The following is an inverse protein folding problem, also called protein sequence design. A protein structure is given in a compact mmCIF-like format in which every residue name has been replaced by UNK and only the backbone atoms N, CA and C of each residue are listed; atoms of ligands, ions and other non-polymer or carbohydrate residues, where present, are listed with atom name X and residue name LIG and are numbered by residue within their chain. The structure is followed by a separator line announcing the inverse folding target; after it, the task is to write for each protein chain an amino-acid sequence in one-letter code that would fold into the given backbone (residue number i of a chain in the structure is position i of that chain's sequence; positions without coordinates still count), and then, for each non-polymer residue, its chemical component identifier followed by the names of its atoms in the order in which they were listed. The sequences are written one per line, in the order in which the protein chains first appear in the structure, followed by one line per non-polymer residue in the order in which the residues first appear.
data_IF_386732557883
#
_entry.id   IF_386732557883
#
_cell.length_a   1.000
_cell.length_b   1.000
_cell.length_c   1.000
_cell.angle_alpha   90.00
_cell.angle_beta   90.00
_cell.angle_gamma   90.00
#
_symmetry.space_group_name_H-M   'P 1'
#
loop_
_entity.id
_entity.type
_entity.pdbx_description
1 polymer ?
#
# COMPACT_ATOMS: atom_id res chain seq x y z
N UNK A 1 -8.19 -15.60 -8.07
CA UNK A 1 -7.30 -15.75 -7.81
C UNK A 1 -6.99 -16.53 -5.60
N UNK A 2 -7.03 -15.45 -4.58
CA UNK A 2 -7.21 -16.59 -3.17
C UNK A 2 -7.71 -17.29 -3.39
N UNK A 3 -9.44 -17.81 -3.58
CA UNK A 3 -10.06 -19.34 -3.69
C UNK A 3 -9.57 -20.43 -4.56
N UNK A 4 -8.23 -20.23 -5.50
CA UNK A 4 -7.68 -20.97 -6.18
C UNK A 4 -6.36 -21.30 -5.84
N UNK A 5 -5.60 -20.62 -4.76
CA UNK A 5 -4.19 -20.37 -4.72
C UNK A 5 -4.35 -21.95 -3.59
N UNK A 6 -3.32 -22.78 -4.58
CA UNK A 6 -3.02 -23.99 -4.19
C UNK A 6 -1.53 -24.67 -3.73
N UNK A 7 -1.22 -23.63 -3.07
CA UNK A 7 0.41 -23.48 -2.82
C UNK A 7 0.64 -23.70 -0.85
N UNK A 8 1.56 -24.44 -0.77
CA UNK A 8 1.21 -24.25 0.87
C UNK A 8 1.44 -23.46 1.82
N UNK A 9 1.60 -22.01 1.28
CA UNK A 9 2.18 -20.73 1.57
C UNK A 9 0.62 -19.46 1.92
N UNK A 10 0.59 -18.89 2.29
CA UNK A 10 -0.34 -17.43 2.12
C UNK A 10 -0.23 -17.21 0.63
N UNK A 11 -1.79 -16.69 0.43
CA UNK A 11 -1.84 -15.38 -0.73
C UNK A 11 -1.06 -14.68 -0.26
N UNK A 12 0.09 -13.68 -1.63
CA UNK A 12 0.85 -12.56 -1.06
C UNK A 12 0.12 -11.68 -2.27
N UNK A 13 -0.86 -10.65 -1.30
CA UNK A 13 -1.95 -9.19 -1.98
C UNK A 13 -1.03 -8.36 -1.85
N UNK A 14 -0.57 -7.65 -3.26
CA UNK A 14 -0.43 -6.39 -3.16
C UNK A 14 -1.46 -5.35 -3.38
N UNK A 15 -1.80 -3.77 -2.49
CA UNK A 15 -2.80 -3.06 -2.49
C UNK A 15 -2.55 -1.75 -2.38
N UNK A 16 -3.14 -1.06 -3.56
CA UNK A 16 -2.92 0.30 -3.40
C UNK A 16 -3.70 0.90 -2.28
N UNK A 17 -3.48 2.51 -2.17
CA UNK A 17 -4.30 3.31 -1.28
C UNK A 17 -5.40 4.24 -2.55
N UNK A 18 -5.87 5.13 -1.87
CA UNK A 18 -6.34 6.11 -2.88
C UNK A 18 -7.83 5.61 -2.71
N UNK A 19 -8.68 6.68 -3.86
CA UNK A 19 -10.49 6.53 -4.39
C UNK A 19 -10.53 5.64 -5.06
N UNK A 20 -9.29 5.40 -5.99
CA UNK A 20 -10.03 4.58 -7.08
C UNK A 20 -10.24 3.16 -6.51
N UNK A 21 -9.68 2.13 -5.59
CA UNK A 21 -9.62 1.26 -5.39
C UNK A 21 -10.95 0.81 -4.36
N UNK A 22 -11.72 1.88 -3.93
CA UNK A 22 -12.72 1.89 -2.82
C UNK A 22 -13.60 1.05 -3.11
N UNK A 23 -13.90 0.94 -4.50
CA UNK A 23 -15.48 -0.15 -5.34
C UNK A 23 -14.81 -1.38 -4.86
N UNK A 24 -13.58 -1.77 -5.13
CA UNK A 24 -12.85 -2.65 -5.04
C UNK A 24 -12.80 -3.54 -3.45
N UNK A 25 -12.48 -2.71 -2.84
CA UNK A 25 -12.48 -2.86 -1.48
C UNK A 25 -13.87 -3.15 -0.65
N UNK A 26 -14.65 -2.55 -1.34
CA UNK A 26 -16.58 -2.63 -1.23
C UNK A 26 -16.65 -3.87 -1.49
N UNK A 27 -16.72 -4.65 -2.33
CA UNK A 27 -16.93 -5.78 -2.89
C UNK A 27 -16.39 -7.03 -2.16
N UNK A 28 -15.03 -7.06 -2.26
CA UNK A 28 -14.25 -7.44 -1.27
C UNK A 28 -14.72 -7.81 0.11
N UNK A 29 -15.12 -7.42 0.88
CA UNK A 29 -15.78 -6.82 1.91
C UNK A 29 -17.29 -7.68 2.11
N UNK A 30 -17.95 -7.38 1.06
CA UNK A 30 -19.14 -8.00 0.80
C UNK A 30 -19.30 -9.84 0.47
N UNK A 31 -18.16 -9.24 -0.55
CA UNK A 31 -18.11 -11.21 -0.63
C UNK A 31 -16.99 -12.15 0.81
N UNK A 32 -16.60 -11.42 1.68
CA UNK A 32 -15.99 -11.65 2.75
C UNK A 32 -17.08 -11.95 3.59
N UNK A 33 -18.12 -11.21 4.12
CA UNK A 33 -19.02 -11.31 4.72
C UNK A 33 -20.02 -12.37 4.12
N UNK A 34 -20.39 -12.62 3.34
CA UNK A 34 -21.31 -13.93 2.45
C UNK A 34 -20.47 -14.85 2.46
N UNK A 35 -19.04 -14.87 3.00
CA UNK A 35 -18.32 -15.96 3.02
C UNK A 35 -17.29 -16.61 1.84
N UNK A 36 -17.47 -16.05 0.48
CA UNK A 36 -17.44 -16.24 -0.64
C UNK A 36 -16.20 -16.32 -0.65
N UNK A 37 -15.34 -15.56 0.11
CA UNK A 37 -13.80 -15.37 0.15
C UNK A 37 -13.63 -15.06 1.53
N UNK A 38 -12.10 -15.75 2.07
CA UNK A 38 -11.99 -15.66 3.21
C UNK A 38 -10.36 -15.10 3.20
N UNK A 39 -9.82 -14.49 4.14
CA UNK A 39 -8.67 -13.51 3.84
C UNK A 39 -7.54 -14.11 5.14
N UNK A 40 -8.12 -15.39 6.18
CA UNK A 40 -7.35 -15.57 6.94
C UNK A 40 -5.53 -16.48 6.92
N UNK A 41 -5.48 -16.74 5.45
CA UNK A 41 -4.39 -17.63 4.94
C UNK A 41 -4.04 -16.68 3.39
N UNK A 42 -4.63 -15.02 3.77
CA UNK A 42 -3.95 -14.08 2.74
C UNK A 42 -2.85 -13.20 3.72
N UNK A 43 -1.49 -12.83 3.35
CA UNK A 43 -0.81 -11.83 3.54
C UNK A 43 -0.79 -10.65 2.74
N UNK A 44 -0.66 -9.62 2.92
CA UNK A 44 -1.31 -8.09 2.11
C UNK A 44 0.41 -7.44 2.39
N UNK A 45 0.86 -6.44 1.34
CA UNK A 45 1.77 -5.43 1.39
C UNK A 45 0.96 -4.16 0.80
N UNK A 46 1.39 -3.27 1.36
CA UNK A 46 0.87 -1.98 1.09
C UNK A 46 2.18 -1.28 -0.40
N UNK A 47 1.63 -0.55 -1.22
CA UNK A 47 2.93 -0.11 -2.41
C UNK A 47 3.35 0.99 -1.71
N UNK A 48 2.99 1.80 -0.71
CA UNK A 48 3.57 2.87 0.05
C UNK A 48 3.06 3.57 1.24
N UNK A 49 3.41 4.51 1.43
CA UNK A 49 2.84 5.27 3.23
C UNK A 49 3.67 6.23 3.06
N UNK A 50 3.06 7.73 3.48
CA UNK A 50 3.56 8.50 3.79
C UNK A 50 4.70 9.04 4.71
N UNK A 51 6.19 9.85 4.42
CA UNK A 51 7.59 10.09 5.57
C UNK A 51 6.45 11.16 6.25
N UNK A 52 7.04 10.66 8.22
CA UNK A 52 6.59 11.73 8.86
C UNK A 52 5.25 12.14 9.43
N UNK A 53 3.81 11.43 8.92
CA UNK A 53 2.46 10.88 9.31
C UNK A 53 2.40 9.84 9.87
N UNK A 54 2.18 10.22 11.48
CA UNK A 54 1.74 8.99 12.16
C UNK A 54 0.46 8.03 11.64
N UNK A 55 0.75 7.00 12.08
CA UNK A 55 -0.77 5.77 11.76
C UNK A 55 -1.70 6.55 11.80
N UNK A 56 -2.33 7.29 13.23
CA UNK A 56 -3.56 7.47 13.77
C UNK A 56 -3.90 8.59 12.88
N UNK A 57 -3.25 9.16 11.73
CA UNK A 57 -3.36 10.40 11.12
C UNK A 57 -4.43 10.41 9.65
N UNK A 58 -5.10 10.75 9.87
CA UNK A 58 -6.60 10.58 8.76
C UNK A 58 -6.39 10.18 7.80
N UNK A 59 -4.82 11.00 7.00
CA UNK A 59 -4.56 10.74 5.85
C UNK A 59 -3.51 9.82 5.71
N UNK A 60 -3.21 9.30 6.79
CA UNK A 60 -1.80 7.94 6.54
C UNK A 60 -2.59 7.08 5.93
N UNK A 61 -1.66 6.47 4.77
CA UNK A 61 -2.53 5.06 3.91
C UNK A 61 -2.28 3.92 4.83
N UNK A 62 -1.90 3.72 6.57
CA UNK A 62 -1.92 2.55 7.22
C UNK A 62 -3.67 3.14 7.89
N UNK A 63 -4.34 4.21 8.45
CA UNK A 63 -5.60 4.49 8.56
C UNK A 63 -6.54 4.34 7.71
N UNK A 64 -6.32 4.79 6.64
CA UNK A 64 -6.92 4.45 4.98
C UNK A 64 -7.25 3.01 5.11
N UNK A 65 -5.91 2.29 5.05
CA UNK A 65 -6.58 0.85 4.60
C UNK A 65 -7.07 0.17 6.07
N UNK A 66 -6.79 0.40 6.99
CA UNK A 66 -7.99 0.16 8.56
C UNK A 66 -9.58 0.48 8.22
N UNK A 67 -9.51 1.38 8.04
CA UNK A 67 -10.78 2.12 7.75
C UNK A 67 -11.84 1.70 6.87
N UNK A 68 -11.05 1.57 5.93
CA UNK A 68 -11.78 1.41 4.13
C UNK A 68 -11.94 -0.49 4.21
N UNK A 69 -10.88 -1.16 4.80
CA UNK A 69 -10.70 -2.65 3.96
C UNK A 69 -10.25 -3.60 5.43
N UNK A 70 -9.38 -3.19 5.79
CA UNK A 70 -8.81 -4.15 6.61
C UNK A 70 -9.57 -4.30 7.79
N UNK A 71 -10.30 -3.85 8.86
CA UNK A 71 -11.35 -4.11 9.98
C UNK A 71 -12.26 -4.40 9.49
N UNK A 72 -12.85 -4.64 8.40
CA UNK A 72 -13.86 -5.35 8.11
C UNK A 72 -14.14 -6.31 7.33
N UNK A 73 -12.89 -7.31 7.49
CA UNK A 73 -12.22 -8.82 7.31
C UNK A 73 -11.58 -9.40 7.45
N UNK A 74 -11.78 -10.65 7.38
CA UNK A 74 -11.20 -11.83 8.51
C UNK A 74 -10.18 -12.17 8.34
N UNK A 75 -8.97 -11.05 7.83
CA UNK A 75 -7.79 -11.07 8.00
C UNK A 75 -7.03 -10.91 9.05
N UNK A 76 -5.85 -12.05 9.50
CA UNK A 76 -4.99 -11.67 10.88
C UNK A 76 -4.25 -10.42 10.55
N UNK A 77 -4.29 -9.77 11.96
CA UNK A 77 -3.37 -8.49 11.93
C UNK A 77 -2.34 -8.31 11.54
N UNK A 78 -1.63 -9.38 12.16
CA UNK A 78 -0.12 -10.25 11.99
C UNK A 78 0.81 -9.98 10.14
N UNK A 79 -0.58 -10.34 9.39
CA UNK A 79 -0.55 -10.78 8.08
C UNK A 79 -0.93 -9.39 7.31
N UNK A 80 -0.56 -7.86 7.85
CA UNK A 80 -1.05 -6.80 7.63
C UNK A 80 0.38 -6.07 7.49
N UNK A 81 0.66 -5.83 5.97
CA UNK A 81 2.01 -4.90 5.90
C UNK A 81 1.95 -4.27 5.37
N UNK A 82 1.97 -2.57 5.84
CA UNK A 82 2.56 -1.38 5.69
C UNK A 82 4.05 -0.94 6.12
N UNK A 83 4.34 -0.24 5.29
CA UNK A 83 5.61 0.73 5.44
C UNK A 83 5.32 1.74 6.82
N UNK A 84 6.89 2.05 7.20
CA UNK A 84 6.21 2.48 8.53
C UNK A 84 7.03 4.20 8.06
N UNK A 85 6.34 5.01 7.65
CA UNK A 85 7.12 6.11 7.57
C UNK A 85 7.40 6.60 8.48
N UNK A 86 7.51 6.78 9.89
CA UNK A 86 7.76 7.31 11.05
C UNK A 86 9.18 6.02 11.74
N UNK A 87 9.80 5.37 10.67
CA UNK A 87 11.06 4.66 11.12
C UNK A 87 11.95 5.59 11.37
N UNK A 88 12.90 5.82 12.31
CA UNK A 88 13.99 6.22 12.91
C UNK A 88 14.72 5.68 11.69
N UNK A 89 14.84 4.96 10.79
CA UNK A 89 15.88 4.68 9.81
C UNK A 89 14.86 4.48 8.57
N UNK A 90 14.48 4.94 7.95
CA UNK A 90 13.85 4.95 6.58
C UNK A 90 14.16 3.75 5.64
N UNK A 91 15.84 3.95 5.48
CA UNK A 91 16.44 2.61 4.59
C UNK A 91 16.70 1.23 5.31
N UNK A 92 16.75 1.10 6.60
CA UNK A 92 16.61 -0.34 7.37
C UNK A 92 14.70 -0.73 7.18
N UNK A 93 14.15 0.30 7.13
CA UNK A 93 12.70 0.11 7.00
C UNK A 93 12.28 -0.62 5.62
N UNK A 94 12.68 0.13 4.66
CA UNK A 94 12.58 -0.46 3.63
C UNK A 94 13.33 -1.81 2.83
N UNK A 95 14.29 -2.03 3.42
CA UNK A 95 14.84 -3.40 3.43
C UNK A 95 14.32 -4.31 4.31
N UNK A 96 14.05 -3.96 5.44
CA UNK A 96 12.96 -5.04 6.14
C UNK A 96 11.86 -5.56 5.89
N UNK A 97 11.16 -3.98 4.62
CA UNK A 97 10.03 -4.61 4.01
C UNK A 97 10.05 -5.45 2.88
N UNK A 98 11.22 -5.33 2.18
CA UNK A 98 11.64 -6.06 1.21
C UNK A 98 12.01 -7.33 1.69
N UNK A 99 12.97 -7.81 2.36
CA UNK A 99 13.30 -9.24 3.30
C UNK A 99 12.06 -9.92 3.38
N UNK A 100 11.03 -9.26 4.33
CA UNK A 100 10.00 -9.86 4.33
C UNK A 100 8.93 -10.17 3.22
N UNK A 101 8.82 -9.33 2.31
CA UNK A 101 8.24 -9.66 0.89
C UNK A 101 8.95 -11.16 0.18
N UNK A 102 10.30 -11.03 -0.08
CA UNK A 102 11.21 -12.15 -0.26
C UNK A 102 11.05 -13.39 0.73
N UNK A 103 10.63 -13.50 1.80
CA UNK A 103 10.30 -14.33 2.85
C UNK A 103 9.43 -15.48 2.48
N UNK A 104 8.48 -14.71 1.79
CA UNK A 104 7.01 -15.14 1.33
C UNK A 104 7.14 -15.54 0.02
N UNK A 105 8.05 -15.21 -0.72
CA UNK A 105 8.41 -16.07 -2.14
C UNK A 105 8.28 -14.78 -2.88
N UNK A 106 7.88 -13.84 -2.35
CA UNK A 106 7.52 -12.54 -3.74
C UNK A 106 5.68 -12.37 -3.85
N UNK A 107 5.35 -11.35 -4.31
CA UNK A 107 3.78 -10.79 -4.48
C UNK A 107 3.08 -11.95 -5.29
N UNK A 108 2.20 -12.74 -5.40
CA UNK A 108 1.35 -13.12 -6.18
C UNK A 108 0.31 -12.53 -7.23
N UNK A 109 -0.10 -11.30 -6.30
CA UNK A 109 -0.91 -10.42 -6.83
C UNK A 109 -0.67 -8.75 -6.69
N UNK A 110 -0.33 -8.30 -7.57
CA UNK A 110 -0.25 -6.90 -7.00
C UNK A 110 -1.43 -5.74 -7.82
N UNK A 111 -2.36 -5.59 -7.10
CA UNK A 111 -3.09 -4.37 -7.43
C UNK A 111 -2.85 -2.92 -6.95
N UNK A 112 -2.71 -2.30 -8.71
CA UNK A 112 -2.13 -1.06 -8.92
C UNK A 112 -3.23 -0.58 -10.04
N UNK A 113 -3.00 0.99 -10.21
CA UNK A 113 -2.49 2.15 -10.68
C UNK A 113 -1.54 2.97 -11.30
N UNK A 114 -2.08 3.49 -12.61
CA UNK A 114 -1.42 4.44 -13.03
C UNK A 114 -1.43 5.96 -12.36
N UNK A 115 -0.43 6.73 -12.35
CA UNK A 115 -0.51 7.70 -11.98
C UNK A 115 -0.99 8.59 -13.64
N UNK A 116 -1.53 9.95 -13.42
CA UNK A 116 -1.71 11.23 -14.45
C UNK A 116 -0.36 11.47 -15.38
N UNK A 117 0.75 10.78 -14.87
CA UNK A 117 1.71 11.13 -15.53
C UNK A 117 2.27 9.51 -15.69
N UNK A 118 1.59 8.24 -15.60
CA UNK A 118 1.91 7.00 -15.46
C UNK A 118 2.84 6.40 -14.33
N UNK A 119 3.02 7.22 -13.48
CA UNK A 119 3.81 6.48 -12.20
C UNK A 119 3.07 5.73 -11.87
N UNK A 120 3.73 4.40 -11.06
CA UNK A 120 3.20 3.15 -10.63
C UNK A 120 3.47 3.14 -8.88
N UNK A 121 3.09 3.45 -8.06
CA UNK A 121 3.02 3.71 -6.41
C UNK A 121 3.77 5.09 -6.57
N UNK A 122 4.87 5.81 -5.91
CA UNK A 122 5.59 6.51 -5.87
C UNK A 122 6.81 6.98 -6.79
N UNK A 123 6.63 6.01 -7.78
CA UNK A 123 8.06 5.88 -8.77
C UNK A 123 7.31 6.87 -9.65
N UNK A 124 8.09 8.18 -9.21
CA UNK A 124 7.59 9.06 -10.38
C UNK A 124 8.79 9.22 -11.74
N UNK A 125 8.23 9.87 -12.71
CA UNK A 125 8.92 9.81 -14.41
C UNK A 125 10.61 9.69 -13.31
N UNK A 126 11.44 9.03 -14.40
CA UNK A 126 12.92 8.94 -13.89
C UNK A 126 13.45 8.13 -13.23
N UNK A 127 12.34 7.09 -12.55
CA UNK A 127 12.75 6.27 -11.43
C UNK A 127 13.08 4.92 -12.57
N UNK A 128 14.39 4.47 -11.70
CA UNK A 128 14.78 3.20 -12.45
C UNK A 128 13.73 2.27 -12.50
N UNK A 129 13.20 1.73 -13.57
CA UNK A 129 12.88 0.39 -13.76
C UNK A 129 13.35 -0.64 -12.66
N UNK A 130 14.45 -0.93 -12.71
CA UNK A 130 15.11 -1.79 -11.30
C UNK A 130 15.24 -1.07 -9.93
N UNK A 131 14.61 -0.49 -9.89
CA UNK A 131 14.34 0.05 -8.03
C UNK A 131 13.61 -0.63 -7.29
N UNK A 132 14.08 -0.72 -5.94
CA UNK A 132 13.40 -1.47 -5.00
C UNK A 132 12.71 -0.09 -3.93
N UNK A 133 12.60 -1.12 -3.07
CA UNK A 133 11.92 -0.15 -2.10
C UNK A 133 12.57 0.98 -1.40
N UNK A 134 11.74 2.60 -1.49
CA UNK A 134 12.88 3.23 -1.18
C UNK A 134 12.05 4.58 -0.82
N UNK A 135 12.96 5.46 -0.07
CA UNK A 135 12.43 6.89 -0.59
C UNK A 135 12.40 7.67 -1.35
N UNK A 136 10.94 8.24 -1.81
CA UNK A 136 11.14 9.12 -3.13
C UNK A 136 10.34 10.30 -2.81
N UNK A 137 11.30 11.26 -3.25
CA UNK A 137 10.33 12.68 -3.27
C UNK A 137 9.36 12.66 -4.27
N UNK A 138 8.14 13.64 -3.79
CA UNK A 138 7.31 13.43 -4.56
C UNK A 138 7.26 14.85 -5.36
N UNK A 139 6.86 14.70 -6.68
CA UNK A 139 6.89 16.02 -7.91
C UNK A 139 5.71 16.52 -7.40
N UNK A 140 6.40 17.83 -7.80
CA UNK A 140 4.85 19.17 -7.73
C UNK A 140 3.28 18.71 -8.16
N UNK A 141 3.34 17.90 -8.82
CA UNK A 141 1.94 17.67 -9.66
C UNK A 141 1.43 16.52 -9.17
N UNK A 142 2.23 15.61 -8.01
CA UNK A 142 1.59 14.94 -6.87
C UNK A 142 1.32 15.42 -5.60
N UNK A 143 2.33 16.57 -5.53
CA UNK A 143 1.56 17.30 -4.36
C UNK A 143 0.43 17.82 -4.52
N UNK A 144 0.57 18.55 -5.74
CA UNK A 144 -1.24 19.37 -5.99
C UNK A 144 -2.13 18.22 -5.81
N UNK A 145 -1.89 17.15 -6.99
CA UNK A 145 -3.32 16.39 -6.76
C UNK A 145 -3.25 15.21 -5.84
N UNK A 146 -2.62 15.54 -4.92
CA UNK A 146 -2.90 15.20 -3.21
C UNK A 146 -3.32 15.64 -2.51
N UNK A 147 -3.54 17.39 -2.74
CA UNK A 147 -3.67 18.44 -2.00
C UNK A 147 -5.27 18.50 -1.92
N UNK A 148 -5.75 17.68 -2.28
CA UNK A 148 -7.02 17.63 -2.29
C UNK A 148 -7.89 16.73 -0.52
N UNK A 149 -6.82 15.64 -0.22
CA UNK A 149 -6.77 14.93 1.00
C UNK A 149 -6.25 15.95 2.04
N UNK A 150 -5.41 17.02 1.88
CA UNK A 150 -4.72 18.09 3.05
C UNK A 150 -5.18 19.12 2.43
N UNK A 151 -6.72 19.35 3.07
CA UNK A 151 -7.47 20.73 2.80
C UNK A 151 -7.33 21.43 1.76
N UNK A 152 -6.97 20.95 0.52
CA UNK A 152 -6.39 21.45 -0.67
C UNK A 152 -5.24 22.66 -0.82
N UNK A 153 -3.72 22.05 0.46
CA UNK A 153 -2.83 22.88 0.61
C UNK A 153 -1.93 21.70 -0.61
N UNK A 154 -1.11 22.04 -0.82
CA UNK A 154 0.17 21.01 -1.63
C UNK A 154 1.27 21.00 -0.22
N UNK A 155 1.17 22.19 0.65
CA UNK A 155 1.97 22.86 1.12
C UNK A 155 2.19 21.37 2.79
N UNK A 156 0.66 20.85 2.92
CA UNK A 156 0.85 20.60 4.09
C UNK A 156 0.64 19.17 3.57
N UNK A 157 0.60 18.78 2.44
CA UNK A 157 1.15 17.28 2.09
C UNK A 157 2.43 16.90 2.16
N UNK A 158 2.84 15.71 2.40
CA UNK A 158 4.20 15.25 3.18
C UNK A 158 5.34 15.07 1.29
N UNK A 159 6.40 15.68 1.97
CA UNK A 159 7.34 15.65 0.56
C UNK A 159 7.61 14.17 0.14
N UNK A 160 7.74 13.53 0.93
CA UNK A 160 8.45 11.99 0.90
C UNK A 160 7.49 11.09 1.32
N UNK A 161 7.79 9.91 0.63
CA UNK A 161 6.93 9.04 0.52
C UNK A 161 8.35 7.89 0.30
N UNK A 162 7.62 6.29 1.27
CA UNK A 162 8.49 5.31 1.47
C UNK A 162 7.62 4.28 0.12
N UNK A 163 8.17 3.65 -0.89
CA UNK A 163 7.29 3.18 -1.84
C UNK A 163 8.08 1.90 -2.53
N UNK A 164 7.18 0.77 -2.75
CA UNK A 164 7.93 -0.10 -3.31
C UNK A 164 8.44 0.29 -4.86
N UNK A 165 9.21 -0.52 -5.37
CA UNK A 165 9.88 -0.30 -6.28
C UNK A 165 9.20 -0.74 -8.01
N UNK A 166 9.70 -1.07 -8.83
CA UNK A 166 8.58 -1.73 -10.26
C UNK A 166 9.34 -2.42 -10.74
#
# INVERSE_FOLDING_TARGET
AINNHKENRPFVLGLPTGSSPLGTYKKLIELNKAGKVSFKNVVTFNMDEYVGLPREHKESYWYFMHHNFFDHIDIPRENINILNGMAEDLEAECQRYEDKIASYGGIDLFMGGSGVDGHIAFNEPFTSLTSRTGVRALTQDTLIANSRFFDNDPEKVPKTALSVGV
#
